data_IF_623969202970
#
_entry.id   IF_623969202970
#
_cell.length_a   1.000
_cell.length_b   1.000
_cell.length_c   1.000
_cell.angle_alpha   90.00
_cell.angle_beta   90.00
_cell.angle_gamma   90.00
#
_symmetry.space_group_name_H-M   'P 1'
#
loop_
_entity.id
_entity.type
_entity.pdbx_description
1 polymer ?
#
# COMPACT_ATOMS: atom_id res chain seq x y z
N UNK A 1 37.73 -36.92 22.52
CA UNK A 1 37.15 -36.90 23.41
C UNK A 1 35.98 -35.16 23.83
N UNK A 2 35.17 -35.60 23.39
CA UNK A 2 33.60 -35.62 24.29
C UNK A 2 33.82 -35.41 25.29
N UNK A 3 33.00 -34.24 25.38
CA UNK A 3 32.42 -33.92 26.46
C UNK A 3 30.90 -34.24 26.70
N UNK A 4 30.20 -35.04 27.59
CA UNK A 4 28.60 -35.24 27.62
C UNK A 4 28.63 -34.67 28.66
N UNK A 5 27.13 -34.60 29.61
CA UNK A 5 26.70 -34.28 30.61
C UNK A 5 26.11 -33.20 31.37
N UNK A 6 24.83 -33.32 31.40
CA UNK A 6 23.44 -33.47 31.87
C UNK A 6 22.43 -33.09 32.38
N UNK A 7 21.09 -33.23 31.88
CA UNK A 7 19.92 -32.50 32.33
C UNK A 7 19.85 -33.16 33.56
N UNK A 8 19.16 -32.13 34.19
CA UNK A 8 18.06 -32.57 35.65
C UNK A 8 16.63 -32.04 35.03
N UNK A 9 15.34 -33.13 35.46
CA UNK A 9 14.64 -32.83 35.30
C UNK A 9 14.30 -32.47 36.87
N UNK A 10 13.19 -31.80 36.80
CA UNK A 10 12.62 -31.10 37.98
C UNK A 10 10.94 -30.94 38.10
N UNK A 11 10.43 -31.90 38.82
CA UNK A 11 8.86 -32.18 38.68
C UNK A 11 8.53 -30.80 40.07
N UNK A 12 7.40 -30.51 39.89
CA UNK A 12 6.62 -30.28 41.44
C UNK A 12 5.55 -29.11 40.68
N UNK A 13 4.02 -29.43 41.13
CA UNK A 13 3.29 -29.09 41.38
C UNK A 13 2.92 -27.96 42.03
N UNK A 14 2.39 -27.04 40.98
CA UNK A 14 1.44 -25.87 41.40
C UNK A 14 0.41 -25.53 41.00
N UNK A 15 -1.12 -26.13 40.83
CA UNK A 15 -2.30 -25.96 40.87
C UNK A 15 -2.74 -24.40 41.74
N UNK A 16 -2.98 -23.39 41.03
CA UNK A 16 -3.47 -21.96 41.25
C UNK A 16 -4.88 -21.94 40.39
N UNK A 17 -5.96 -21.84 41.04
CA UNK A 17 -7.59 -21.75 40.60
C UNK A 17 -7.79 -20.67 40.05
N UNK A 18 -7.99 -20.72 38.89
CA UNK A 18 -8.78 -19.18 38.24
C UNK A 18 -10.25 -18.94 38.58
N UNK A 19 -10.06 -17.91 39.23
CA UNK A 19 -10.87 -16.66 39.86
C UNK A 19 -11.61 -16.30 38.78
N UNK A 20 -13.05 -16.79 37.90
CA UNK A 20 -14.11 -16.02 37.04
C UNK A 20 -14.52 -15.08 37.85
N UNK A 21 -14.59 -14.04 37.25
CA UNK A 21 -15.19 -12.99 38.10
C UNK A 21 -16.05 -12.63 36.97
N UNK A 22 -17.11 -13.29 36.57
CA UNK A 22 -18.38 -12.80 35.94
C UNK A 22 -18.85 -11.95 36.03
N UNK A 23 -18.58 -10.49 36.04
CA UNK A 23 -19.56 -9.12 36.07
C UNK A 23 -20.63 -9.21 34.86
N UNK A 24 -21.70 -9.43 35.17
CA UNK A 24 -23.27 -9.26 34.25
C UNK A 24 -23.53 -8.16 33.85
N UNK A 25 -23.28 -7.21 32.53
CA UNK A 25 -23.75 -5.73 32.25
C UNK A 25 -25.28 -5.63 31.71
N UNK A 26 -26.44 -5.84 32.66
CA UNK A 26 -27.57 -5.87 31.82
C UNK A 26 -27.94 -4.18 30.87
N UNK A 27 -28.26 -5.14 29.77
CA UNK A 27 -28.74 -4.69 28.89
C UNK A 27 -30.47 -4.32 28.79
N UNK A 28 -30.73 -2.63 29.46
CA UNK A 28 -32.35 -2.52 29.34
C UNK A 28 -32.85 -2.14 28.22
N UNK A 29 -33.69 -2.55 27.71
CA UNK A 29 -34.29 -2.45 26.26
C UNK A 29 -34.75 -1.08 25.97
N UNK A 30 -34.81 -0.15 25.17
CA UNK A 30 -34.75 0.92 24.59
C UNK A 30 -36.16 0.60 23.73
N UNK A 31 -37.61 1.03 23.76
CA UNK A 31 -38.30 1.32 23.26
C UNK A 31 -38.50 2.84 22.72
N UNK A 32 -39.01 3.17 21.43
CA UNK A 32 -39.60 4.30 20.94
C UNK A 32 -39.18 4.64 19.82
N UNK A 33 -40.35 4.43 18.39
CA UNK A 33 -40.97 5.51 17.46
C UNK A 33 -39.25 6.20 16.37
N UNK A 34 -39.56 5.06 15.49
CA UNK A 34 -38.82 6.00 14.65
C UNK A 34 -39.80 6.78 13.62
N UNK A 35 -40.36 8.24 13.77
CA UNK A 35 -40.35 9.24 13.25
C UNK A 35 -39.94 9.52 11.90
N UNK A 36 -40.15 9.54 11.00
CA UNK A 36 -39.51 9.92 9.68
C UNK A 36 -39.79 11.33 9.39
N UNK A 37 -38.72 11.80 9.04
CA UNK A 37 -38.84 13.38 8.88
C UNK A 37 -39.14 13.64 7.16
N UNK A 38 -40.17 14.02 6.81
CA UNK A 38 -40.75 14.48 6.11
C UNK A 38 -39.49 15.54 4.80
N UNK A 39 -39.48 15.03 3.64
CA UNK A 39 -38.79 16.34 2.83
C UNK A 39 -39.47 17.28 2.24
N UNK A 40 -38.92 18.83 2.16
CA UNK A 40 -39.66 20.06 2.20
C UNK A 40 -39.35 19.92 0.09
N UNK A 41 -40.44 20.71 -0.01
CA UNK A 41 -40.46 20.97 -1.44
C UNK A 41 -39.58 21.96 -1.93
N UNK A 42 -39.11 21.49 -3.45
CA UNK A 42 -38.73 22.55 -4.08
C UNK A 42 -38.40 24.22 -3.66
N UNK A 43 -37.31 24.36 -3.68
CA UNK A 43 -36.71 25.73 -3.65
C UNK A 43 -36.42 25.77 -5.53
N UNK A 44 -37.26 27.44 -5.64
CA UNK A 44 -37.72 28.15 -6.48
C UNK A 44 -35.54 28.77 -6.68
N UNK A 45 -35.71 28.96 -8.13
CA UNK A 45 -34.14 29.81 -8.14
C UNK A 45 -34.71 30.73 -8.86
N UNK A 46 -34.03 31.73 -8.82
CA UNK A 46 -35.04 33.23 -9.43
C UNK A 46 -33.43 33.32 -10.33
N UNK A 47 -33.99 33.58 -11.41
CA UNK A 47 -33.79 34.29 -12.89
C UNK A 47 -32.65 35.42 -12.84
N UNK A 48 -31.09 35.11 -13.00
CA UNK A 48 -29.96 36.35 -12.90
C UNK A 48 -30.34 36.77 -14.50
N UNK A 49 -30.73 38.32 -14.15
CA UNK A 49 -30.71 39.36 -14.95
C UNK A 49 -29.38 39.46 -16.17
N UNK A 50 -30.09 40.01 -17.15
CA UNK A 50 -28.87 40.36 -18.34
C UNK A 50 -28.10 40.83 -18.31
N UNK A 51 -26.27 40.76 -18.99
CA UNK A 51 -25.51 41.85 -19.07
C UNK A 51 -25.87 43.10 -20.38
N UNK A 52 -25.63 43.85 -20.03
CA UNK A 52 -25.40 44.82 -21.58
C UNK A 52 -24.60 44.45 -22.38
N UNK A 53 -24.98 45.14 -23.66
CA UNK A 53 -24.73 44.63 -24.66
C UNK A 53 -22.84 45.38 -25.02
N UNK A 54 -22.29 44.35 -25.53
CA UNK A 54 -21.03 44.69 -25.95
C UNK A 54 -20.98 45.56 -27.29
N UNK A 55 -20.38 46.33 -27.24
CA UNK A 55 -20.33 47.51 -28.76
C UNK A 55 -19.06 46.50 -29.70
N UNK A 56 -19.94 46.88 -31.29
CA UNK A 56 -19.24 46.83 -32.44
C UNK A 56 -17.97 47.62 -32.55
N UNK A 57 -17.19 46.97 -32.84
CA UNK A 57 -15.88 47.57 -33.24
C UNK A 57 -15.52 46.79 -34.99
N UNK A 58 -15.37 48.05 -36.09
CA UNK A 58 -15.17 48.13 -37.01
C UNK A 58 -14.46 46.88 -38.08
N UNK A 59 -14.67 46.46 -39.01
CA UNK A 59 -14.52 45.40 -40.08
C UNK A 59 -12.88 46.32 -40.76
N UNK A 60 -12.00 45.33 -40.24
CA UNK A 60 -10.22 45.95 -40.88
C UNK A 60 -10.01 44.48 -41.91
N UNK A 61 -10.45 44.58 -42.97
CA UNK A 61 -10.28 43.46 -43.93
C UNK A 61 -8.36 42.91 -43.85
N UNK A 62 -8.46 41.70 -43.65
CA UNK A 62 -6.64 41.44 -43.01
C UNK A 62 -7.21 40.81 -44.32
N UNK A 63 -6.30 40.10 -45.21
CA UNK A 63 -5.64 39.43 -46.50
C UNK A 63 -5.24 38.09 -45.98
N UNK A 64 -5.75 37.18 -46.58
CA UNK A 64 -4.81 35.82 -46.62
C UNK A 64 -3.59 35.65 -47.49
N UNK A 65 -1.87 35.23 -47.01
CA UNK A 65 -1.88 35.03 -47.14
C UNK A 65 -1.31 34.04 -46.86
N UNK A 66 -1.19 32.84 -48.14
CA UNK A 66 -1.00 30.89 -48.04
C UNK A 66 0.58 30.89 -48.32
N UNK A 67 1.23 30.67 -47.57
CA UNK A 67 2.67 30.66 -47.08
C UNK A 67 2.40 29.20 -46.18
N UNK A 68 3.24 27.73 -47.12
CA UNK A 68 3.39 27.12 -46.40
C UNK A 68 3.80 26.41 -44.69
N UNK A 69 3.58 25.87 -43.68
CA UNK A 69 4.29 26.01 -42.63
C UNK A 69 5.90 25.73 -42.31
N UNK A 70 7.08 26.04 -41.70
CA UNK A 70 8.28 25.62 -41.96
C UNK A 70 8.44 24.22 -41.51
N UNK A 71 9.62 22.97 -42.23
CA UNK A 71 9.41 21.66 -41.35
C UNK A 71 10.18 22.36 -40.14
N UNK A 72 9.67 21.18 -39.65
CA UNK A 72 10.36 20.86 -38.03
C UNK A 72 12.08 21.03 -37.69
N UNK A 73 12.59 21.28 -37.06
CA UNK A 73 13.98 21.24 -36.65
C UNK A 73 14.62 19.95 -36.29
N UNK A 74 15.75 19.25 -37.09
CA UNK A 74 16.28 17.87 -36.86
C UNK A 74 16.37 17.84 -35.69
N UNK A 75 16.23 16.49 -34.96
CA UNK A 75 16.59 16.33 -33.43
C UNK A 75 17.87 16.22 -33.45
N UNK A 76 18.17 17.53 -32.23
CA UNK A 76 19.71 17.78 -31.51
C UNK A 76 19.97 16.84 -30.85
N UNK A 77 21.50 16.09 -30.99
CA UNK A 77 21.75 15.01 -30.62
C UNK A 77 22.49 15.40 -28.68
N UNK A 78 22.02 14.19 -27.84
CA UNK A 78 22.64 14.62 -26.40
C UNK A 78 22.65 15.35 -25.42
N UNK A 79 22.26 15.51 -24.74
CA UNK A 79 22.24 16.18 -23.33
C UNK A 79 22.60 15.02 -22.33
N UNK A 80 23.13 15.26 -20.84
CA UNK A 80 23.11 14.40 -19.97
C UNK A 80 21.87 13.05 -19.14
N UNK A 81 21.81 12.49 -19.99
CA UNK A 81 20.99 11.60 -18.85
C UNK A 81 21.15 11.68 -17.62
N UNK A 82 20.79 12.17 -16.28
CA UNK A 82 20.67 11.31 -15.53
C UNK A 82 19.42 10.69 -15.14
N UNK A 83 20.04 9.15 -15.99
CA UNK A 83 19.02 8.46 -15.88
C UNK A 83 19.09 7.69 -14.86
N UNK A 84 17.39 8.05 -13.88
CA UNK A 84 16.98 7.08 -12.79
C UNK A 84 17.24 5.72 -13.27
N UNK A 85 17.64 5.07 -12.13
CA UNK A 85 17.60 3.48 -12.57
C UNK A 85 16.07 3.27 -12.79
N UNK A 86 16.46 2.12 -14.08
CA UNK A 86 15.20 1.62 -14.57
C UNK A 86 13.96 0.68 -13.88
N UNK A 87 12.77 1.82 -13.27
CA UNK A 87 11.85 0.94 -12.24
C UNK A 87 11.64 -0.17 -12.89
N UNK A 88 11.22 -1.69 -12.22
CA UNK A 88 10.96 -2.56 -13.13
C UNK A 88 9.28 -2.83 -13.45
N UNK A 89 9.48 -1.95 -14.42
CA UNK A 89 7.87 -2.19 -15.35
C UNK A 89 6.62 -1.24 -14.58
N UNK A 90 6.84 0.16 -15.15
CA UNK A 90 5.71 1.14 -15.68
C UNK A 90 4.98 0.30 -17.25
N UNK A 91 3.73 0.15 -16.94
CA UNK A 91 3.20 -0.35 -18.29
C UNK A 91 3.10 1.09 -18.82
N UNK A 92 3.34 1.70 -19.99
CA UNK A 92 3.63 3.29 -20.86
C UNK A 92 2.05 3.55 -20.93
N UNK A 93 1.03 3.38 -20.84
CA UNK A 93 -0.34 3.40 -20.92
C UNK A 93 -1.19 4.25 -20.05
N UNK A 94 -1.52 5.36 -20.20
CA UNK A 94 -2.01 6.00 -19.02
C UNK A 94 -3.13 5.53 -18.61
N UNK A 95 -4.00 4.61 -19.20
CA UNK A 95 -4.78 4.00 -19.11
C UNK A 95 -4.74 2.78 -18.29
N UNK A 96 -3.80 1.88 -17.83
CA UNK A 96 -3.49 0.77 -17.46
C UNK A 96 -3.29 0.88 -15.53
N UNK A 97 -4.38 -0.03 -15.75
CA UNK A 97 -5.02 0.04 -14.09
C UNK A 97 -3.90 -1.20 -13.67
N UNK A 98 -2.53 -0.93 -12.57
CA UNK A 98 -2.49 -2.20 -12.06
C UNK A 98 -2.91 -2.45 -10.84
N UNK A 99 -3.63 -4.18 -10.74
CA UNK A 99 -3.90 -4.61 -9.97
C UNK A 99 -2.56 -4.83 -8.90
N UNK A 100 -3.52 -4.73 -7.62
CA UNK A 100 -2.65 -5.17 -6.45
C UNK A 100 -3.67 -5.89 -5.10
N UNK A 101 -2.83 -6.82 -5.73
CA UNK A 101 -4.00 -8.10 -4.65
C UNK A 101 -3.18 -8.30 -3.18
N UNK A 102 -4.28 -8.21 -2.68
CA UNK A 102 -4.33 -8.56 -0.51
C UNK A 102 -4.57 -9.69 -0.08
N UNK A 103 -4.72 -10.68 -0.94
CA UNK A 103 -6.08 -11.74 -0.24
C UNK A 103 -5.02 -12.51 0.89
N UNK A 104 -3.72 -13.00 0.73
CA UNK A 104 -2.74 -13.70 1.06
C UNK A 104 -2.79 -13.01 2.77
N UNK A 105 -2.88 -11.76 2.40
CA UNK A 105 -2.35 -11.10 3.99
C UNK A 105 -3.86 -10.59 5.02
N UNK A 106 -4.41 -9.19 4.22
CA UNK A 106 -5.34 -8.98 4.45
C UNK A 106 -6.67 -9.43 4.23
N UNK A 107 -6.65 -10.85 3.58
CA UNK A 107 -7.88 -11.61 3.18
C UNK A 107 -8.00 -12.46 4.43
N UNK A 108 -6.43 -13.02 4.86
CA UNK A 108 -6.20 -13.74 6.03
C UNK A 108 -6.50 -13.40 7.07
N UNK A 109 -6.50 -11.76 7.54
CA UNK A 109 -6.87 -11.13 8.67
C UNK A 109 -8.31 -11.34 8.55
N UNK A 110 -9.20 -12.11 8.05
CA UNK A 110 -10.92 -12.14 8.18
C UNK A 110 -10.60 -13.17 9.34
N UNK A 111 -11.77 -13.01 10.13
CA UNK A 111 -12.05 -14.12 11.45
C UNK A 111 -12.66 -15.19 11.00
N UNK A 112 -11.97 -16.25 11.22
CA UNK A 112 -12.13 -17.41 10.72
C UNK A 112 -11.26 -18.13 9.67
N UNK A 113 -10.40 -17.52 9.09
CA UNK A 113 -9.73 -17.06 7.66
C UNK A 113 -8.56 -17.40 8.33
N UNK A 114 -7.97 -18.87 8.38
CA UNK A 114 -6.52 -18.53 8.69
C UNK A 114 -5.96 -19.86 7.51
N UNK A 115 -4.84 -19.17 6.83
CA UNK A 115 -4.33 -20.48 5.85
C UNK A 115 -3.14 -20.66 6.02
N UNK A 116 -2.75 -22.43 6.05
CA UNK A 116 -1.42 -23.01 5.92
C UNK A 116 -0.63 -22.28 4.73
N UNK A 117 0.77 -22.43 4.77
CA UNK A 117 1.75 -21.89 3.21
C UNK A 117 1.46 -22.85 2.21
N UNK A 118 0.63 -24.06 2.53
CA UNK A 118 0.83 -24.57 1.26
C UNK A 118 -0.45 -24.01 0.69
N UNK A 119 -1.71 -23.70 1.08
CA UNK A 119 -2.98 -23.00 0.92
C UNK A 119 -2.55 -21.36 0.50
N UNK A 120 -1.70 -20.90 0.88
CA UNK A 120 -1.43 -19.24 0.09
C UNK A 120 -0.31 -19.70 -0.63
N UNK A 121 0.16 -20.46 -0.88
CA UNK A 121 1.01 -20.97 -1.93
C UNK A 121 0.33 -21.39 -3.30
N UNK A 122 -0.65 -22.20 -2.83
CA UNK A 122 -2.14 -22.34 -4.07
C UNK A 122 -3.03 -21.54 -4.52
N UNK A 123 -3.12 -20.55 -3.53
CA UNK A 123 -3.84 -19.16 -4.13
C UNK A 123 -2.51 -17.95 -4.73
N UNK A 124 -1.14 -18.26 -4.54
CA UNK A 124 -0.72 -17.54 -5.23
C UNK A 124 -0.44 -17.73 -6.64
N UNK A 125 -0.57 -19.18 -7.00
CA UNK A 125 -0.36 -19.84 -8.37
C UNK A 125 -1.53 -19.42 -8.96
N UNK A 126 -2.44 -19.65 -8.49
CA UNK A 126 -4.14 -18.90 -9.25
C UNK A 126 -3.80 -17.15 -9.47
N UNK A 127 -3.42 -16.50 -8.17
CA UNK A 127 -3.34 -15.29 -8.77
C UNK A 127 -2.17 -15.10 -10.28
N UNK A 128 -1.09 -15.98 -9.77
CA UNK A 128 -0.15 -15.40 -10.78
C UNK A 128 -1.32 -15.68 -12.39
N UNK A 129 -1.94 -16.91 -12.41
CA UNK A 129 -2.48 -17.41 -13.49
C UNK A 129 -3.91 -16.46 -14.08
N UNK A 130 -4.23 -15.70 -13.13
CA UNK A 130 -5.31 -14.55 -13.66
C UNK A 130 -4.10 -13.29 -13.83
N UNK A 131 -3.48 -13.12 -13.94
CA UNK A 131 -2.51 -12.33 -14.23
C UNK A 131 -2.95 -11.14 -13.50
N UNK A 132 -2.35 -11.19 -12.31
CA UNK A 132 -2.60 -10.27 -11.14
C UNK A 132 -0.82 -9.82 -11.07
N UNK A 133 -1.12 -8.24 -10.70
CA UNK A 133 0.32 -7.11 -10.80
C UNK A 133 0.86 -7.86 -10.03
N UNK A 134 0.88 -7.06 -8.84
CA UNK A 134 0.97 -7.19 -7.24
C UNK A 134 0.49 -8.13 -6.63
N UNK A 135 1.17 -8.73 -6.11
CA UNK A 135 0.50 -10.21 -4.75
C UNK A 135 1.34 -9.41 -3.81
N UNK A 136 0.27 -9.15 -2.66
CA UNK A 136 0.97 -9.15 -1.62
C UNK A 136 0.81 -10.16 -0.48
N UNK A 137 2.14 -11.50 -0.23
CA UNK A 137 2.14 -12.59 0.28
C UNK A 137 1.86 -12.61 1.62
N UNK A 138 1.87 -10.95 2.20
CA UNK A 138 1.88 -11.30 4.08
C UNK A 138 3.15 -10.55 4.35
N UNK A 139 2.92 -10.57 5.71
CA UNK A 139 3.85 -10.03 6.53
C UNK A 139 5.49 -11.09 7.26
N UNK A 140 6.50 -10.96 6.31
CA UNK A 140 7.23 -11.78 6.92
C UNK A 140 7.98 -11.54 8.74
N UNK A 141 7.49 -10.01 9.23
CA UNK A 141 7.97 -10.61 10.40
C UNK A 141 7.54 -11.13 11.51
N UNK A 142 6.04 -11.05 11.17
CA UNK A 142 4.91 -11.61 12.28
C UNK A 142 5.40 -12.77 12.46
N UNK A 143 5.67 -14.02 11.78
CA UNK A 143 6.31 -15.42 12.71
C UNK A 143 7.18 -16.25 11.82
N UNK A 144 7.85 -16.98 11.87
CA UNK A 144 8.84 -17.49 11.60
C UNK A 144 8.39 -18.62 10.22
N UNK A 145 6.97 -18.93 10.64
CA UNK A 145 5.87 -19.32 9.76
C UNK A 145 5.91 -19.20 7.95
N UNK A 146 5.29 -17.41 8.93
CA UNK A 146 5.00 -16.67 7.42
C UNK A 146 6.02 -16.12 6.26
N UNK A 147 7.80 -15.92 7.18
CA UNK A 147 8.97 -15.78 6.41
C UNK A 147 8.92 -16.82 5.73
N UNK A 148 8.84 -18.43 5.67
CA UNK A 148 9.34 -19.15 5.13
C UNK A 148 7.83 -19.41 4.23
N UNK A 149 6.62 -19.71 4.50
CA UNK A 149 5.68 -19.17 3.11
C UNK A 149 6.23 -18.16 2.17
N UNK A 150 6.48 -16.99 2.68
CA UNK A 150 6.28 -16.14 1.99
C UNK A 150 7.83 -16.31 0.88
N UNK A 151 8.66 -16.60 1.43
CA UNK A 151 10.21 -16.91 0.93
C UNK A 151 9.68 -17.92 -0.12
N UNK A 152 9.06 -19.06 0.09
CA UNK A 152 9.02 -20.57 -0.80
C UNK A 152 7.55 -19.32 -2.30
N UNK A 153 6.80 -18.90 -1.56
CA UNK A 153 5.99 -17.88 -2.97
C UNK A 153 7.26 -17.61 -3.53
N UNK A 154 8.12 -16.38 -2.83
CA UNK A 154 8.28 -15.69 -3.85
C UNK A 154 9.56 -16.28 -4.91
N UNK A 155 10.09 -17.68 -4.18
CA UNK A 155 11.13 -18.70 -5.67
C UNK A 155 9.59 -19.28 -6.36
N UNK A 156 8.92 -19.42 -6.13
CA UNK A 156 8.06 -20.68 -6.66
C UNK A 156 7.35 -19.50 -7.84
N UNK A 157 6.54 -18.74 -7.30
CA UNK A 157 5.82 -17.66 -8.74
C UNK A 157 7.03 -16.69 -9.19
N UNK A 158 8.09 -16.51 -8.93
CA UNK A 158 8.98 -15.65 -9.88
C UNK A 158 9.27 -17.01 -11.21
N UNK A 159 9.32 -18.58 -10.84
CA UNK A 159 9.37 -19.22 -11.68
C UNK A 159 8.20 -19.54 -12.82
N UNK A 160 6.97 -18.95 -12.51
CA UNK A 160 5.92 -19.43 -13.41
C UNK A 160 5.73 -17.87 -13.53
N UNK A 161 6.69 -18.23 -15.23
CA UNK A 161 6.43 -17.09 -16.13
C UNK A 161 5.22 -17.54 -17.15
N UNK A 162 4.12 -16.48 -17.06
CA UNK A 162 2.71 -16.80 -18.12
C UNK A 162 3.24 -16.94 -19.30
N UNK A 163 2.35 -17.70 -20.55
CA UNK A 163 2.66 -18.04 -21.57
C UNK A 163 2.69 -16.24 -22.98
N UNK A 164 2.74 -15.49 -22.02
CA UNK A 164 3.59 -13.88 -22.73
C UNK A 164 4.15 -13.41 -22.10
N UNK A 165 5.12 -14.23 -20.92
CA UNK A 165 6.42 -13.86 -20.53
C UNK A 165 6.25 -13.07 -19.39
N UNK A 166 4.89 -12.58 -18.58
CA UNK A 166 4.64 -11.89 -17.95
C UNK A 166 4.65 -12.52 -16.42
N UNK A 167 5.91 -11.88 -15.02
CA UNK A 167 6.16 -12.46 -13.88
C UNK A 167 5.63 -11.56 -13.09
N UNK A 168 4.51 -11.99 -12.18
CA UNK A 168 4.44 -10.65 -10.69
C UNK A 168 5.34 -10.54 -10.33
N UNK A 169 4.98 -8.82 -9.60
CA UNK A 169 5.45 -8.68 -8.46
C UNK A 169 5.29 -9.19 -7.06
N UNK A 170 6.07 -9.78 -6.42
CA UNK A 170 6.04 -10.22 -5.29
C UNK A 170 6.38 -8.92 -3.56
N UNK A 171 5.20 -8.82 -3.32
CA UNK A 171 4.75 -7.76 -2.21
C UNK A 171 5.38 -8.42 -0.71
N UNK A 172 6.50 -8.13 -0.02
CA UNK A 172 6.24 -7.99 1.42
C UNK A 172 5.99 -6.91 2.16
N UNK A 173 4.81 -7.09 2.77
CA UNK A 173 4.74 -6.33 4.33
C UNK A 173 5.81 -5.52 5.04
N UNK A 174 5.71 -4.49 5.81
CA UNK A 174 6.69 -3.94 6.73
C UNK A 174 6.27 -3.54 7.74
N UNK A 175 6.31 -3.20 9.60
CA UNK A 175 6.27 -1.98 9.43
C UNK A 175 7.45 -1.03 9.39
N UNK A 176 6.82 0.29 9.60
CA UNK A 176 8.36 1.23 9.38
C UNK A 176 9.47 1.28 9.77
N UNK A 177 10.14 0.08 10.46
CA UNK A 177 10.98 -0.06 11.55
C UNK A 177 12.58 -1.16 10.57
N UNK A 178 13.75 -0.71 11.00
CA UNK A 178 14.91 -1.47 10.27
C UNK A 178 14.71 -2.97 10.40
N UNK A 179 14.25 -3.43 11.34
CA UNK A 179 14.38 -5.15 11.42
C UNK A 179 13.17 -5.65 10.61
N UNK A 180 12.00 -5.14 10.91
CA UNK A 180 10.73 -5.33 9.87
C UNK A 180 11.07 -5.44 8.13
N UNK A 181 11.76 -4.17 7.59
CA UNK A 181 12.09 -3.95 6.47
C UNK A 181 13.35 -5.10 6.28
N UNK A 182 13.89 -4.99 7.12
CA UNK A 182 15.29 -6.37 6.96
C UNK A 182 14.74 -7.49 6.07
N UNK A 183 14.05 -8.38 7.37
CA UNK A 183 13.14 -9.68 7.21
C UNK A 183 12.35 -9.52 6.09
N UNK A 184 11.57 -8.38 5.60
CA UNK A 184 10.43 -8.17 4.79
C UNK A 184 11.48 -8.30 3.26
N UNK A 185 13.04 -8.11 3.30
CA UNK A 185 14.15 -7.71 2.28
C UNK A 185 14.22 -9.25 2.11
N UNK A 186 14.77 -9.76 3.14
CA UNK A 186 15.39 -11.86 3.07
C UNK A 186 14.27 -12.23 2.57
N UNK A 187 12.96 -12.43 2.79
CA UNK A 187 12.35 -12.95 2.43
C UNK A 187 11.68 -12.97 0.89
N UNK A 188 11.74 -11.76 0.49
CA UNK A 188 11.17 -11.32 -1.03
C UNK A 188 12.69 -11.07 -2.06
N UNK A 189 13.19 -10.98 -1.54
CA UNK A 189 14.55 -10.71 -2.62
C UNK A 189 15.56 -11.84 -3.19
N UNK A 190 14.32 -13.36 -3.24
CA UNK A 190 14.91 -13.76 -4.40
C UNK A 190 13.70 -13.86 -5.38
N UNK A 191 12.68 -12.94 -5.20
CA UNK A 191 12.23 -12.93 -5.84
C UNK A 191 12.39 -12.38 -7.46
N UNK A 192 11.64 -12.73 -8.78
CA UNK A 192 12.23 -11.81 -9.89
C UNK A 192 12.08 -10.70 -9.88
N UNK A 193 10.88 -10.13 -9.60
CA UNK A 193 10.47 -8.50 -9.32
C UNK A 193 10.08 -8.88 -7.84
N UNK A 194 10.83 -7.96 -6.84
CA UNK A 194 10.47 -7.82 -5.33
C UNK A 194 10.10 -6.48 -4.89
N UNK A 195 9.19 -6.61 -4.81
CA UNK A 195 8.66 -5.49 -3.52
C UNK A 195 8.56 -5.20 -2.08
N UNK A 196 9.04 -4.09 -1.39
CA UNK A 196 8.90 -3.80 0.16
C UNK A 196 7.44 -2.98 0.17
N UNK A 197 6.27 -3.40 0.59
CA UNK A 197 5.51 -2.67 0.85
C UNK A 197 5.60 -2.18 2.57
N UNK A 198 5.90 -0.37 2.79
CA UNK A 198 6.24 -0.38 4.26
C UNK A 198 5.30 0.61 4.87
N UNK A 199 4.79 0.81 5.89
CA UNK A 199 3.21 1.68 6.25
C UNK A 199 3.75 2.43 7.73
N UNK A 200 3.75 3.32 8.20
CA UNK A 200 3.62 3.85 9.31
C UNK A 200 1.85 4.49 9.61
N UNK A 201 1.17 4.24 11.11
CA UNK A 201 0.33 5.32 11.16
C UNK A 201 0.62 6.63 11.14
N UNK A 202 -0.50 7.18 10.69
CA UNK A 202 -0.43 8.61 10.41
C UNK A 202 -1.72 9.53 10.89
N UNK A 203 -2.64 9.02 11.65
CA UNK A 203 -3.58 9.71 11.90
C UNK A 203 -3.45 10.11 13.62
N UNK A 204 -3.89 11.63 13.90
CA UNK A 204 -3.68 11.91 15.20
C UNK A 204 -3.72 10.98 16.61
N UNK A 205 -4.55 10.43 16.11
CA UNK A 205 -4.87 9.11 17.41
C UNK A 205 -4.22 8.60 17.42
N UNK A 206 -3.65 7.83 16.52
CA UNK A 206 -2.60 7.06 16.41
C UNK A 206 -0.85 7.39 16.68
N UNK A 207 -0.79 8.30 16.59
CA UNK A 207 0.56 9.38 16.73
C UNK A 207 0.36 9.46 17.97
N UNK A 208 -0.80 9.96 18.73
CA UNK A 208 -0.58 10.15 20.36
C UNK A 208 -0.80 9.26 21.16
N UNK A 209 -1.60 7.93 20.81
CA UNK A 209 -1.60 7.06 21.88
C UNK A 209 -0.84 5.68 21.39
N UNK A 210 -0.52 5.29 19.97
CA UNK A 210 -0.12 3.97 19.95
C UNK A 210 1.52 4.24 19.58
N UNK A 211 1.98 5.48 18.74
CA UNK A 211 3.07 5.96 18.51
C UNK A 211 4.29 6.41 19.53
N UNK A 212 3.32 7.21 20.14
CA UNK A 212 3.92 8.47 20.92
C UNK A 212 5.17 9.35 20.20
N UNK A 213 4.35 10.17 19.19
CA UNK A 213 5.15 10.59 18.27
C UNK A 213 5.20 11.87 17.65
N UNK A 214 5.90 12.98 17.33
CA UNK A 214 5.43 14.63 16.58
C UNK A 214 5.06 13.68 15.17
N UNK A 215 4.62 14.37 14.51
CA UNK A 215 4.57 14.28 13.06
C UNK A 215 5.46 14.49 12.43
N UNK A 216 6.48 15.42 13.09
CA UNK A 216 7.84 15.38 12.22
C UNK A 216 8.90 14.22 12.03
N UNK A 217 8.78 13.56 13.57
CA UNK A 217 9.36 12.14 13.96
C UNK A 217 8.97 11.34 12.81
N UNK A 218 7.65 11.29 12.64
CA UNK A 218 6.59 9.88 12.11
C UNK A 218 7.49 10.41 10.35
N UNK A 219 7.42 11.44 10.23
CA UNK A 219 7.64 12.05 8.44
C UNK A 219 9.17 11.27 8.38
N UNK A 220 10.04 11.59 9.09
CA UNK A 220 11.57 11.14 9.00
C UNK A 220 11.91 9.92 9.78
N UNK A 221 11.08 9.46 10.20
CA UNK A 221 10.81 7.62 10.21
C UNK A 221 10.47 7.05 8.79
N UNK A 222 9.37 7.70 8.11
CA UNK A 222 9.37 7.03 6.84
C UNK A 222 10.41 7.10 5.86
N UNK A 223 11.01 8.40 5.76
CA UNK A 223 11.66 8.81 5.01
C UNK A 223 13.49 7.94 5.14
N UNK A 224 13.50 7.87 6.51
CA UNK A 224 14.48 7.15 6.36
C UNK A 224 14.64 5.22 6.24
N UNK A 225 13.49 5.22 6.55
CA UNK A 225 13.01 3.74 5.92
C UNK A 225 12.81 3.07 4.81
N UNK A 226 12.23 3.99 4.06
CA UNK A 226 11.80 3.89 2.67
C UNK A 226 13.75 3.85 2.14
N UNK A 227 14.20 5.00 2.23
CA UNK A 227 15.82 4.79 2.02
C UNK A 227 16.25 4.07 2.54
N UNK A 228 16.31 3.07 3.60
CA UNK A 228 16.82 1.85 4.17
C UNK A 228 16.14 0.99 3.09
N UNK A 229 14.79 1.05 3.01
CA UNK A 229 15.44 -0.38 2.08
C UNK A 229 15.73 -0.15 0.45
N UNK A 230 15.75 0.78 -0.16
CA UNK A 230 16.53 1.16 -1.15
C UNK A 230 18.10 0.73 -1.22
N UNK A 231 18.57 0.82 -0.09
CA UNK A 231 19.98 0.86 0.51
C UNK A 231 20.16 -0.53 0.38
N UNK A 232 19.63 -1.60 0.72
CA UNK A 232 19.02 -3.29 0.95
C UNK A 232 19.55 -3.69 -0.23
N UNK A 233 19.12 -2.95 -1.41
CA UNK A 233 19.18 -3.23 -2.67
C UNK A 233 17.80 -3.26 -3.48
N UNK A 234 16.49 -2.91 -2.93
CA UNK A 234 15.34 -3.00 -3.08
C UNK A 234 14.75 -1.67 -4.07
N UNK A 235 14.43 -2.04 -5.01
CA UNK A 235 14.67 -0.84 -6.30
C UNK A 235 12.68 -0.61 -6.57
N UNK A 236 11.89 -1.29 -5.79
CA UNK A 236 10.40 -1.04 -6.06
C UNK A 236 9.78 -1.15 -4.30
N UNK A 237 9.83 0.24 -4.16
CA UNK A 237 9.04 0.09 -2.66
C UNK A 237 7.94 0.97 -2.28
N UNK A 238 6.82 0.63 -1.91
CA UNK A 238 5.45 1.00 -1.72
C UNK A 238 5.30 1.61 -0.46
N UNK A 239 4.68 3.01 0.07
CA UNK A 239 4.40 3.56 1.16
C UNK A 239 2.81 4.24 1.13
N UNK A 240 2.76 3.49 2.35
CA UNK A 240 1.57 3.67 3.09
C UNK A 240 1.21 4.56 4.04
N UNK A 241 0.56 5.76 4.10
CA UNK A 241 -0.01 5.96 5.46
C UNK A 241 -0.94 5.66 5.62
N UNK A 242 -0.81 4.87 6.83
CA UNK A 242 -1.92 3.89 7.36
C UNK A 242 -2.93 4.77 8.32
N UNK A 243 -4.44 4.81 8.31
CA UNK A 243 -5.56 5.74 8.30
C UNK A 243 -5.33 6.71 8.20
N UNK A 244 -4.74 6.93 6.18
CA UNK A 244 -5.16 8.13 5.71
C UNK A 244 -6.32 8.91 5.43
N UNK A 245 -7.52 7.93 5.47
CA UNK A 245 -9.08 8.39 5.47
C UNK A 245 -9.27 9.26 6.31
N UNK A 246 -8.73 9.43 7.73
CA UNK A 246 -8.81 10.28 8.64
C UNK A 246 -8.21 11.86 9.11
N UNK A 247 -7.03 11.56 7.73
CA UNK A 247 -6.11 13.08 8.09
C UNK A 247 -6.50 13.94 7.25
N UNK A 248 -6.19 15.13 7.50
CA UNK A 248 -6.06 16.58 7.17
C UNK A 248 -5.68 16.05 5.80
N UNK A 249 -5.91 16.56 4.94
CA UNK A 249 -5.36 16.69 3.11
C UNK A 249 -3.61 17.31 3.10
N UNK A 250 -3.44 18.44 4.18
CA UNK A 250 -2.50 18.79 3.94
C UNK A 250 -1.45 17.72 4.33
N UNK A 251 -1.53 17.11 5.15
CA UNK A 251 -0.83 15.85 5.95
C UNK A 251 -0.12 15.14 5.01
N UNK A 252 -1.42 14.24 4.21
CA UNK A 252 -1.66 13.24 3.49
C UNK A 252 -0.43 13.84 2.04
N UNK A 253 -0.92 15.23 1.77
CA UNK A 253 -0.21 15.53 0.34
C UNK A 253 1.52 15.98 1.39
N UNK A 254 1.76 16.26 2.29
CA UNK A 254 3.23 16.64 3.36
C UNK A 254 4.36 15.36 3.01
N UNK A 255 3.41 14.09 3.29
CA UNK A 255 3.74 12.82 3.47
C UNK A 255 3.88 11.87 1.86
N UNK A 256 3.42 12.47 1.14
CA UNK A 256 3.52 11.99 -0.58
C UNK A 256 4.42 12.63 -0.88
N UNK A 257 5.05 14.00 -1.10
CA UNK A 257 6.40 14.56 -1.21
C UNK A 257 7.44 14.57 -0.31
N UNK A 258 7.44 13.82 0.49
CA UNK A 258 8.53 13.66 1.26
C UNK A 258 9.35 12.63 1.50
N UNK A 259 8.09 11.44 0.86
CA UNK A 259 9.08 10.11 1.13
C UNK A 259 9.42 9.52 -0.32
#
# INVERSE_FOLDING_TARGET
>A
MAATFINPSFSSSSAVAAVATTAALKLRPASSSCRTPKCPAAVFFPRIASQPPLQRASSSVIRCSTAPPPPPPPPSSEGPTTASPPRPEYIPDPNYICIFDTILHNGEQSPSVAMTSKEKLHIARQLTKLGIDIIEVGFPATSRDDFVAIKAIALEVSNAVDPHGYVPVICGLSQCNEKDIWVAWDAVRIARRPRIHTFIATSGIHMQYKLKKSKEEVINIARRMVAFAWRLGCNDVEFSPEDAGRLFPKFCLCMAFMI
#
